data_IF_011442609431
#
_entry.id   IF_011442609431
#
_cell.length_a   1.000
_cell.length_b   1.000
_cell.length_c   1.000
_cell.angle_alpha   90.00
_cell.angle_beta   90.00
_cell.angle_gamma   90.00
#
_symmetry.space_group_name_H-M   'P 1'
#
loop_
_entity.id
_entity.type
_entity.pdbx_description
1 polymer ?
#
# COMPACT_ATOMS: atom_id res chain seq x y z
N UNK A 1 75.02 -18.50 -14.96
CA UNK A 1 74.48 -17.36 -15.21
C UNK A 1 73.09 -16.71 -15.90
N UNK A 2 72.31 -16.55 -14.80
CA UNK A 2 70.88 -16.18 -14.69
C UNK A 2 70.66 -15.09 -13.88
N UNK A 3 70.73 -13.68 -13.84
CA UNK A 3 69.98 -12.69 -13.18
C UNK A 3 68.87 -12.74 -13.08
N UNK A 4 67.77 -12.43 -11.89
CA UNK A 4 67.64 -11.74 -11.53
C UNK A 4 66.84 -10.32 -12.11
N UNK A 5 65.38 -10.32 -12.42
CA UNK A 5 64.53 -8.77 -12.55
C UNK A 5 63.32 -9.59 -11.62
N UNK A 6 63.26 -8.80 -10.39
CA UNK A 6 62.26 -8.87 -9.38
C UNK A 6 61.90 -7.15 -9.49
N UNK A 7 60.70 -7.08 -10.45
CA UNK A 7 59.56 -5.51 -9.82
C UNK A 7 59.39 -5.42 -8.78
N UNK A 8 59.37 -4.73 -7.82
CA UNK A 8 58.47 -4.34 -6.94
C UNK A 8 58.37 -3.64 -6.87
N UNK A 9 56.82 -3.34 -7.18
CA UNK A 9 55.57 -2.15 -7.45
C UNK A 9 55.54 -1.86 -5.75
N UNK A 10 56.16 -1.34 -5.26
CA UNK A 10 55.79 -0.30 -4.15
C UNK A 10 54.72 1.26 -4.81
N UNK A 11 53.77 0.60 -3.67
CA UNK A 11 52.85 1.39 -3.58
C UNK A 11 53.14 2.63 -2.86
N UNK A 12 53.41 3.54 -3.65
CA UNK A 12 53.57 4.92 -2.70
C UNK A 12 52.32 5.50 -2.16
N UNK A 13 52.33 5.50 -1.11
CA UNK A 13 50.75 5.69 -0.55
C UNK A 13 50.90 7.61 -0.62
N UNK A 14 50.05 8.27 -1.04
CA UNK A 14 49.63 9.79 -0.83
C UNK A 14 50.36 10.08 0.65
N UNK A 15 51.42 11.09 0.47
CA UNK A 15 51.42 11.54 1.93
C UNK A 15 50.75 12.26 2.60
N UNK A 16 50.49 12.22 4.00
CA UNK A 16 49.83 12.45 4.79
C UNK A 16 49.32 13.90 4.83
N UNK A 17 48.22 14.57 4.64
CA UNK A 17 47.76 16.40 4.39
C UNK A 17 48.54 16.40 5.47
N UNK A 18 49.41 17.36 5.71
CA UNK A 18 50.12 18.21 6.40
C UNK A 18 49.26 19.82 6.84
N UNK A 19 48.55 19.35 7.68
CA UNK A 19 47.54 20.32 8.30
C UNK A 19 46.18 18.94 9.02
N UNK A 20 46.26 19.26 9.83
CA UNK A 20 45.08 18.59 10.70
C UNK A 20 44.17 19.27 10.75
N UNK A 21 42.65 18.59 10.07
CA UNK A 21 41.68 19.09 9.83
C UNK A 21 40.86 18.76 11.07
N UNK A 22 40.18 19.70 11.55
CA UNK A 22 39.56 19.59 13.34
C UNK A 22 38.67 17.97 13.38
N UNK A 23 38.66 17.14 13.93
CA UNK A 23 37.37 16.51 13.70
C UNK A 23 35.86 16.59 13.81
N UNK A 24 35.92 17.77 14.27
CA UNK A 24 34.52 18.87 13.55
C UNK A 24 34.29 19.34 12.47
N UNK A 25 34.83 19.73 11.73
CA UNK A 25 35.22 20.47 10.23
C UNK A 25 35.27 18.85 9.43
N UNK A 26 35.68 17.86 9.75
CA UNK A 26 35.74 16.16 9.55
C UNK A 26 34.51 16.07 9.66
N UNK A 27 33.88 15.47 10.44
CA UNK A 27 32.19 15.59 11.03
C UNK A 27 31.32 16.25 10.21
N UNK A 28 31.56 17.19 9.79
CA UNK A 28 30.60 18.59 9.04
C UNK A 28 30.97 18.04 7.85
N UNK A 29 32.03 18.04 7.23
CA UNK A 29 32.48 17.61 6.11
C UNK A 29 31.87 16.09 5.59
N UNK A 30 31.39 15.15 6.41
CA UNK A 30 30.90 14.23 5.88
C UNK A 30 29.35 14.53 6.36
N UNK A 31 28.78 15.34 6.57
CA UNK A 31 27.51 15.94 6.97
C UNK A 31 26.84 14.92 8.12
N UNK A 32 27.94 14.62 8.76
CA UNK A 32 27.39 13.77 9.94
C UNK A 32 26.40 14.66 11.08
N UNK A 33 26.51 15.99 11.20
CA UNK A 33 25.50 16.89 12.31
C UNK A 33 23.90 16.82 11.48
N UNK A 34 23.88 16.53 10.64
CA UNK A 34 23.00 16.46 9.96
C UNK A 34 22.17 15.04 9.83
N UNK A 35 22.30 14.39 9.72
CA UNK A 35 22.74 12.68 9.61
C UNK A 35 21.66 12.65 10.71
N UNK A 36 22.65 12.99 12.11
CA UNK A 36 22.57 13.26 13.09
C UNK A 36 21.30 14.00 13.71
N UNK A 37 20.87 15.19 13.30
CA UNK A 37 19.62 15.81 13.43
C UNK A 37 18.30 15.42 13.02
N UNK A 38 18.35 14.31 11.92
CA UNK A 38 17.14 13.61 10.98
C UNK A 38 16.89 12.54 12.05
N UNK A 39 18.07 12.03 12.67
CA UNK A 39 17.51 10.51 12.98
C UNK A 39 16.97 11.05 14.64
N UNK A 40 17.39 12.36 15.47
CA UNK A 40 16.94 12.07 16.47
C UNK A 40 15.29 13.16 16.17
N UNK A 41 15.39 14.18 15.39
CA UNK A 41 14.07 14.20 14.59
C UNK A 41 13.02 13.37 14.52
N UNK A 42 13.86 11.95 13.58
CA UNK A 42 12.71 11.06 13.77
C UNK A 42 12.15 10.50 15.06
N UNK A 43 12.81 10.12 15.84
CA UNK A 43 12.98 9.59 16.87
C UNK A 43 11.67 10.48 17.91
N UNK A 44 12.04 11.80 17.76
CA UNK A 44 11.33 12.33 18.30
C UNK A 44 9.68 12.50 18.03
N UNK A 45 9.69 12.16 16.71
CA UNK A 45 8.00 12.07 15.84
C UNK A 45 7.70 10.58 15.97
N UNK A 46 8.18 9.63 16.09
CA UNK A 46 7.93 8.38 16.14
C UNK A 46 7.44 7.97 17.87
N UNK A 47 8.49 8.13 18.24
CA UNK A 47 8.94 7.66 20.10
C UNK A 47 8.73 6.13 20.11
N UNK A 48 9.64 5.49 19.66
CA UNK A 48 9.56 3.96 19.39
C UNK A 48 9.68 3.52 21.00
N UNK A 49 9.44 1.83 21.40
CA UNK A 49 9.43 1.63 22.87
C UNK A 49 11.36 0.97 22.69
N UNK A 50 11.82 1.21 21.72
CA UNK A 50 13.28 0.86 22.14
C UNK A 50 14.39 1.74 21.12
N UNK A 51 14.69 3.45 21.99
CA UNK A 51 15.06 4.27 21.20
C UNK A 51 16.47 3.83 20.26
N UNK A 52 16.96 2.85 20.71
CA UNK A 52 18.67 2.86 20.51
C UNK A 52 18.59 1.78 19.51
N UNK A 53 17.79 0.80 20.00
CA UNK A 53 17.59 -0.50 18.18
C UNK A 53 17.33 0.58 17.46
N UNK A 54 16.34 1.26 16.93
CA UNK A 54 15.52 2.28 16.10
C UNK A 54 16.69 3.05 15.38
N UNK A 55 17.84 3.58 16.02
CA UNK A 55 18.96 4.48 15.94
C UNK A 55 19.96 3.95 15.11
N UNK A 56 20.12 2.65 15.49
CA UNK A 56 21.34 1.85 15.21
C UNK A 56 20.81 1.04 13.85
N UNK A 57 19.65 0.63 14.04
CA UNK A 57 18.54 0.36 12.37
C UNK A 57 19.03 1.58 11.56
N UNK A 58 18.78 2.84 11.93
CA UNK A 58 18.68 3.66 10.99
C UNK A 58 20.07 4.03 10.49
N UNK A 59 21.05 3.78 11.34
CA UNK A 59 22.37 4.16 11.01
C UNK A 59 23.01 2.92 9.77
N UNK A 60 22.70 1.81 10.29
CA UNK A 60 22.94 0.80 9.41
C UNK A 60 22.84 0.57 8.21
N UNK A 61 21.21 1.63 8.33
CA UNK A 61 20.74 1.42 6.55
C UNK A 61 21.10 2.79 5.76
N UNK A 62 21.98 3.35 6.48
CA UNK A 62 22.27 4.17 5.71
C UNK A 62 23.94 4.06 4.89
N UNK A 63 24.62 3.42 5.29
CA UNK A 63 25.65 2.79 4.43
C UNK A 63 26.01 1.51 2.99
N UNK A 64 25.83 2.11 2.13
CA UNK A 64 25.83 2.15 0.62
C UNK A 64 25.25 1.10 -0.01
N UNK A 65 24.25 1.98 -0.07
CA UNK A 65 22.77 1.01 -1.50
C UNK A 65 22.89 2.06 -2.22
N UNK A 66 21.63 1.70 -3.40
CA UNK A 66 21.02 2.76 -4.01
C UNK A 66 19.88 2.48 -3.24
N UNK A 67 19.98 3.03 -1.82
CA UNK A 67 18.92 3.09 -0.57
C UNK A 67 17.54 3.79 -0.70
N UNK A 68 17.49 5.09 -1.58
CA UNK A 68 16.62 5.84 -2.28
C UNK A 68 14.81 5.37 -2.26
N UNK A 69 14.74 3.79 -3.00
CA UNK A 69 13.57 3.68 -2.85
C UNK A 69 13.39 3.00 -1.53
N UNK A 70 14.07 1.91 -0.56
CA UNK A 70 13.75 1.54 0.47
C UNK A 70 13.55 2.37 1.47
N UNK A 71 13.83 3.27 2.06
CA UNK A 71 14.24 4.45 2.50
C UNK A 71 12.87 4.99 1.97
N UNK A 72 12.60 5.80 1.26
CA UNK A 72 11.20 6.35 0.69
C UNK A 72 10.33 5.59 0.89
N UNK A 73 10.11 3.74 0.97
CA UNK A 73 9.40 2.86 1.33
C UNK A 73 9.28 2.80 3.14
N UNK A 74 9.95 3.32 3.87
CA UNK A 74 10.29 2.99 5.00
C UNK A 74 10.18 4.72 5.79
N UNK A 75 9.94 5.61 4.97
CA UNK A 75 9.45 6.31 5.95
C UNK A 75 7.85 7.06 5.15
N UNK A 76 7.15 6.38 4.15
CA UNK A 76 6.06 5.98 4.19
C UNK A 76 5.45 5.06 4.86
N UNK A 77 6.06 3.94 5.00
CA UNK A 77 5.29 2.81 5.90
C UNK A 77 6.06 3.11 7.59
N UNK A 78 6.64 3.94 8.00
CA UNK A 78 6.80 3.91 9.58
C UNK A 78 5.78 5.02 10.05
N UNK A 79 5.71 5.94 9.22
CA UNK A 79 4.19 7.37 9.41
C UNK A 79 3.14 6.81 9.33
N UNK A 80 2.78 7.72 10.37
CA UNK A 80 0.97 7.17 10.78
C UNK A 80 0.41 8.03 9.70
N UNK A 81 -0.19 7.59 8.31
CA UNK A 81 -1.14 8.49 7.33
C UNK A 81 -1.94 9.26 7.67
N UNK A 82 -2.56 8.77 9.29
CA UNK A 82 -3.73 9.87 9.69
C UNK A 82 -3.11 11.15 10.07
N UNK A 83 -1.98 11.10 10.42
CA UNK A 83 -1.38 12.62 11.27
C UNK A 83 -0.89 13.65 10.24
N UNK A 84 -0.85 14.59 10.84
CA UNK A 84 -0.76 15.97 10.19
C UNK A 84 0.65 15.65 9.69
N UNK A 85 1.70 15.20 10.19
CA UNK A 85 2.84 15.07 10.05
C UNK A 85 3.14 14.12 8.44
N UNK A 86 2.33 13.58 8.24
CA UNK A 86 2.53 12.33 7.00
C UNK A 86 3.01 13.09 6.08
N UNK A 87 2.27 14.26 5.64
CA UNK A 87 3.19 14.90 4.39
C UNK A 87 4.49 15.35 4.38
N UNK A 88 5.41 15.28 5.90
CA UNK A 88 6.69 15.50 5.83
C UNK A 88 7.33 14.07 4.86
N UNK A 89 6.94 12.78 5.84
CA UNK A 89 7.42 11.77 5.33
C UNK A 89 6.96 11.26 3.44
N UNK A 90 5.69 11.49 3.02
CA UNK A 90 5.96 12.05 1.62
C UNK A 90 6.46 12.75 1.12
N UNK A 91 7.40 13.82 1.42
CA UNK A 91 7.82 15.18 0.83
C UNK A 91 9.36 14.18 1.10
N UNK A 92 9.84 13.54 2.18
CA UNK A 92 11.07 13.15 2.29
C UNK A 92 11.20 11.39 1.06
N UNK A 93 10.12 11.03 1.06
CA UNK A 93 9.73 9.66 0.10
C UNK A 93 10.06 10.15 -1.29
N UNK A 94 9.85 11.36 -1.78
CA UNK A 94 9.58 11.87 -2.82
C UNK A 94 10.85 12.85 -3.35
N UNK A 95 11.66 13.13 -2.64
CA UNK A 95 13.37 14.22 -2.12
C UNK A 95 14.25 12.68 -2.17
N UNK A 96 13.79 11.40 -2.05
CA UNK A 96 14.52 10.57 -2.10
C UNK A 96 14.44 10.11 -3.39
N UNK A 97 13.19 9.53 -3.78
CA UNK A 97 12.95 9.22 -5.44
C UNK A 97 13.63 10.22 -6.51
N UNK A 98 13.38 11.49 -6.33
CA UNK A 98 14.39 12.78 -6.97
C UNK A 98 15.54 12.94 -6.99
N UNK A 99 16.04 12.02 -6.01
CA UNK A 99 18.14 11.95 -6.10
C UNK A 99 18.40 10.82 -6.78
N UNK A 100 17.50 9.80 -7.08
CA UNK A 100 17.81 8.60 -7.90
C UNK A 100 17.63 9.32 -10.08
N UNK A 101 18.88 9.79 -9.76
CA UNK A 101 19.16 10.72 -11.13
C UNK A 101 18.42 9.60 -12.46
N UNK A 102 18.00 10.26 -13.33
CA UNK A 102 17.45 10.10 -14.52
C UNK A 102 17.86 10.87 -15.19
N UNK A 103 18.82 11.28 -16.38
CA UNK A 103 19.36 11.99 -17.41
C UNK A 103 17.93 12.53 -18.16
N UNK A 104 17.12 12.62 -18.21
CA UNK A 104 15.79 12.90 -19.21
C UNK A 104 14.74 12.97 -17.96
N UNK A 105 14.59 13.49 -16.93
CA UNK A 105 13.54 13.78 -16.06
C UNK A 105 13.99 14.98 -15.67
N UNK A 106 13.70 15.96 -15.50
CA UNK A 106 13.44 17.62 -15.23
C UNK A 106 13.15 17.47 -13.45
N UNK A 107 14.77 18.46 -12.68
CA UNK A 107 15.02 18.57 -11.22
C UNK A 107 13.80 18.59 -10.48
N UNK A 108 12.90 18.83 -11.02
CA UNK A 108 11.76 18.56 -9.75
C UNK A 108 10.64 17.67 -9.87
N UNK A 109 10.75 16.29 -10.63
CA UNK A 109 10.34 15.24 -10.85
C UNK A 109 10.79 13.99 -10.20
N UNK A 110 9.94 12.90 -10.02
CA UNK A 110 10.50 11.90 -9.57
C UNK A 110 10.45 11.23 -11.15
N UNK A 111 11.68 10.04 -11.14
CA UNK A 111 11.11 9.12 -12.48
C UNK A 111 9.91 8.42 -12.56
N UNK A 112 9.54 8.05 -13.57
CA UNK A 112 8.58 7.09 -13.39
C UNK A 112 8.48 6.02 -13.50
N UNK A 113 9.79 5.11 -13.46
CA UNK A 113 10.36 3.87 -13.45
C UNK A 113 10.65 4.07 -11.55
N UNK A 114 11.26 4.57 -10.97
CA UNK A 114 11.41 4.55 -9.45
C UNK A 114 9.69 5.17 -9.10
N UNK A 115 8.84 5.52 -9.57
CA UNK A 115 8.20 6.02 -8.82
C UNK A 115 7.14 4.20 -8.89
N UNK A 116 6.94 3.84 -10.27
CA UNK A 116 6.09 2.62 -10.29
C UNK A 116 7.10 1.64 -9.25
N UNK A 117 8.04 1.46 -9.36
CA UNK A 117 9.08 0.78 -8.46
C UNK A 117 8.68 0.94 -6.80
N UNK A 118 8.52 2.37 -6.87
CA UNK A 118 7.83 2.62 -5.22
C UNK A 118 6.52 1.52 -5.20
N UNK A 119 5.67 1.91 -6.05
CA UNK A 119 3.89 1.83 -5.71
C UNK A 119 4.27 0.19 -5.91
N UNK A 120 4.96 -0.44 -6.74
CA UNK A 120 4.96 -1.89 -6.72
C UNK A 120 5.38 -2.05 -4.90
N UNK A 121 6.22 -1.81 -4.59
CA UNK A 121 7.19 -2.48 -3.33
C UNK A 121 6.31 -1.81 -2.18
N UNK A 122 4.95 -0.98 -1.92
CA UNK A 122 4.44 -0.99 -1.17
C UNK A 122 2.92 -1.73 -1.16
N UNK A 123 2.57 -2.53 -2.00
CA UNK A 123 1.67 -3.15 -2.73
C UNK A 123 1.73 -4.62 -2.51
N UNK A 124 3.52 -4.86 -1.87
CA UNK A 124 3.80 -6.06 -2.45
C UNK A 124 3.27 -6.99 -0.94
N UNK A 125 2.75 -6.82 -0.13
CA UNK A 125 2.18 -7.72 0.76
C UNK A 125 0.59 -7.29 0.95
N UNK A 126 0.28 -6.96 -0.31
CA UNK A 126 -1.28 -6.82 -0.72
C UNK A 126 -1.78 -7.83 -0.98
N UNK A 127 -3.14 -8.17 -1.04
CA UNK A 127 -3.86 -9.01 -1.57
C UNK A 127 -3.50 -9.39 -3.28
N UNK A 128 -3.20 -10.07 -3.86
CA UNK A 128 -3.16 -9.94 -5.30
C UNK A 128 -4.02 -10.12 -5.96
N UNK A 129 -5.35 -9.89 -5.90
CA UNK A 129 -6.90 -10.08 -6.95
C UNK A 129 -7.17 -8.18 -6.90
N UNK A 130 -6.38 -7.48 -6.32
CA UNK A 130 -6.79 -6.25 -5.94
C UNK A 130 -5.56 -5.16 -6.44
N UNK A 131 -4.68 -5.37 -5.36
CA UNK A 131 -3.23 -4.73 -5.91
C UNK A 131 -2.83 -4.47 -7.37
N UNK A 132 -2.75 -5.58 -8.43
CA UNK A 132 -2.60 -5.62 -9.47
C UNK A 132 -3.47 -4.50 -10.67
N UNK A 133 -4.65 -4.35 -10.38
CA UNK A 133 -5.10 -3.43 -10.98
C UNK A 133 -5.05 -1.90 -10.84
N UNK A 134 -5.16 -2.11 -9.31
CA UNK A 134 -4.56 -0.42 -8.62
C UNK A 134 -3.18 -0.25 -9.29
N UNK A 135 -2.02 -1.66 -9.45
CA UNK A 135 -1.14 -0.80 -9.77
C UNK A 135 -0.88 -0.27 -11.85
N UNK A 136 -1.58 -1.18 -12.06
CA UNK A 136 -1.48 -1.43 -13.51
C UNK A 136 -2.35 0.41 -13.90
N UNK A 137 -3.07 1.02 -12.98
CA UNK A 137 -3.36 2.17 -13.54
C UNK A 137 -2.56 3.12 -12.71
N UNK A 138 -1.54 2.71 -11.94
CA UNK A 138 -0.69 3.95 -10.96
C UNK A 138 0.69 3.69 -11.93
N UNK A 139 0.97 2.67 -12.59
CA UNK A 139 2.14 1.95 -13.44
C UNK A 139 2.03 3.42 -14.77
N UNK A 140 3.22 4.24 -14.54
CA UNK A 140 3.75 5.31 -15.44
C UNK A 140 4.43 4.70 -16.72
N UNK A 141 5.16 5.19 -18.12
CA UNK A 141 6.41 4.93 -18.41
C UNK A 141 7.37 5.21 -17.58
N UNK A 142 8.81 4.62 -18.00
CA UNK A 142 9.37 4.85 -17.72
C UNK A 142 10.15 6.21 -17.35
N UNK A 143 10.10 7.07 -18.08
CA UNK A 143 10.87 8.44 -18.59
C UNK A 143 9.40 9.66 -18.23
N UNK A 144 8.28 8.86 -17.75
CA UNK A 144 7.38 10.12 -17.04
C UNK A 144 7.94 10.54 -16.01
N UNK A 145 7.83 12.42 -15.89
CA UNK A 145 8.11 13.05 -14.89
C UNK A 145 6.66 12.84 -13.84
N UNK A 146 6.79 12.71 -12.78
CA UNK A 146 5.98 12.41 -11.77
C UNK A 146 5.92 14.02 -10.72
N UNK A 147 5.19 14.59 -11.04
CA UNK A 147 5.08 15.49 -9.66
C UNK A 147 4.75 15.42 -8.54
N UNK A 148 5.08 16.08 -7.48
CA UNK A 148 4.94 15.87 -6.24
C UNK A 148 3.00 15.81 -5.67
N UNK A 149 2.46 16.57 -6.38
CA UNK A 149 0.91 16.15 -6.43
C UNK A 149 0.31 14.86 -6.71
N UNK A 150 0.64 14.66 -7.97
CA UNK A 150 0.88 13.61 -8.36
C UNK A 150 0.79 12.19 -7.23
N UNK A 151 2.60 12.57 -7.12
CA UNK A 151 3.03 11.31 -5.95
C UNK A 151 2.46 11.12 -4.87
N UNK A 152 1.76 12.25 -4.37
CA UNK A 152 1.40 11.88 -3.01
C UNK A 152 -0.03 11.49 -3.58
N UNK A 153 -1.19 11.78 -4.07
CA UNK A 153 -2.06 11.79 -4.34
C UNK A 153 -2.24 9.71 -4.64
N UNK A 154 -0.96 9.59 -5.21
CA UNK A 154 -0.62 7.68 -5.86
C UNK A 154 -0.33 7.10 -3.94
N UNK A 155 0.47 7.81 -3.75
CA UNK A 155 0.92 7.70 -2.12
C UNK A 155 -0.18 7.16 -1.41
N UNK A 156 -1.21 8.35 -1.09
CA UNK A 156 -2.38 8.21 -0.22
C UNK A 156 -3.43 6.64 -0.84
N UNK A 157 -3.55 6.84 -1.80
CA UNK A 157 -4.59 6.21 -2.65
C UNK A 157 -4.09 4.23 -2.58
N UNK A 158 -2.55 4.12 -2.62
CA UNK A 158 -1.96 2.61 -1.73
C UNK A 158 -2.31 2.66 -0.41
N UNK A 159 -1.88 3.78 0.17
CA UNK A 159 -1.74 3.47 1.92
C UNK A 159 -3.54 3.09 2.25
N UNK A 160 -4.68 4.03 1.74
CA UNK A 160 -5.96 4.05 1.97
C UNK A 160 -6.47 2.45 1.32
N UNK A 161 -6.23 1.59 0.25
CA UNK A 161 -6.01 0.50 -0.24
C UNK A 161 -5.79 -0.55 0.56
N UNK A 162 -4.55 0.05 1.53
CA UNK A 162 -3.85 -1.02 2.12
C UNK A 162 -4.72 -1.06 3.85
N UNK A 163 -5.15 0.22 4.00
CA UNK A 163 -5.92 0.28 5.18
C UNK A 163 -7.32 -0.63 4.92
N UNK A 164 -7.77 -0.26 3.28
CA UNK A 164 -9.50 -0.86 3.27
C UNK A 164 -9.35 -2.54 3.15
N UNK A 165 -8.18 -2.97 2.90
CA UNK A 165 -7.86 -4.13 2.46
C UNK A 165 -7.45 -5.11 4.01
N UNK A 166 -7.05 -4.26 5.00
CA UNK A 166 -6.65 -4.78 6.57
C UNK A 166 -8.34 -4.84 6.51
N UNK A 167 -9.40 -4.20 7.18
CA UNK A 167 -10.84 -3.82 7.83
C UNK A 167 -11.28 -5.11 6.71
N UNK A 168 -11.29 -5.14 5.85
CA UNK A 168 -11.73 -6.25 4.89
C UNK A 168 -11.73 -7.68 5.50
N UNK A 169 -10.09 -8.43 5.85
CA UNK A 169 -9.82 -9.41 6.41
C UNK A 169 -10.09 -9.05 8.24
N UNK A 170 -10.09 -8.18 8.71
CA UNK A 170 -10.83 -8.38 9.98
C UNK A 170 -12.24 -8.26 10.21
N UNK A 171 -13.12 -7.70 9.26
CA UNK A 171 -14.63 -7.76 9.10
C UNK A 171 -15.04 -9.34 8.82
N UNK A 172 -14.24 -10.01 7.53
CA UNK A 172 -14.33 -11.37 7.33
C UNK A 172 -14.53 -12.26 8.43
N UNK A 173 -13.06 -11.94 9.35
CA UNK A 173 -12.89 -12.61 10.46
C UNK A 173 -13.74 -12.68 11.60
N UNK A 174 -14.74 -11.61 11.52
CA UNK A 174 -15.44 -10.92 12.39
C UNK A 174 -16.86 -11.90 12.53
N UNK A 175 -17.39 -11.45 10.96
CA UNK A 175 -17.94 -12.58 10.48
C UNK A 175 -18.29 -13.72 10.67
N UNK A 176 -17.15 -14.19 10.40
CA UNK A 176 -16.81 -15.97 10.77
C UNK A 176 -17.06 -16.28 12.65
N UNK A 177 -16.58 -15.40 13.33
CA UNK A 177 -16.57 -15.33 14.90
C UNK A 177 -18.56 -15.22 15.18
N UNK A 178 -18.58 -14.05 14.63
CA UNK A 178 -20.54 -13.47 15.01
C UNK A 178 -21.25 -14.74 14.22
N UNK A 179 -21.12 -15.13 13.06
CA UNK A 179 -22.13 -15.55 12.35
C UNK A 179 -22.81 -17.34 12.92
N UNK A 180 -21.20 -17.90 14.01
CA UNK A 180 -21.52 -19.43 14.06
C UNK A 180 -22.05 -20.21 12.74
N UNK A 181 -22.58 -19.68 12.15
CA UNK A 181 -23.03 -19.98 10.47
C UNK A 181 -22.24 -20.28 9.36
N UNK A 182 -20.66 -19.83 10.24
CA UNK A 182 -19.49 -19.95 9.30
C UNK A 182 -18.84 -21.03 9.81
N UNK A 183 -19.66 -22.46 9.95
CA UNK A 183 -18.61 -23.17 9.78
C UNK A 183 -17.27 -23.34 8.87
N UNK A 184 -16.08 -23.83 9.36
CA UNK A 184 -14.94 -23.83 7.99
C UNK A 184 -15.92 -24.44 7.12
N UNK A 185 -15.98 -23.97 6.39
CA UNK A 185 -16.49 -25.03 4.70
C UNK A 185 -17.98 -23.94 4.72
N UNK A 186 -18.84 -23.63 5.27
CA UNK A 186 -20.23 -22.83 5.11
C UNK A 186 -20.12 -20.97 4.98
N UNK A 187 -19.09 -20.92 4.02
CA UNK A 187 -19.22 -19.39 3.99
C UNK A 187 -20.06 -18.77 2.84
N UNK A 188 -21.53 -18.59 3.06
CA UNK A 188 -22.57 -18.13 2.61
C UNK A 188 -21.97 -16.74 1.67
N UNK A 189 -21.74 -17.41 0.30
CA UNK A 189 -21.89 -15.72 -0.64
C UNK A 189 -22.89 -14.55 -0.39
N UNK A 190 -24.33 -15.02 -0.01
CA UNK A 190 -25.06 -14.31 0.65
C UNK A 190 -24.26 -13.14 1.62
N UNK A 191 -23.71 -13.15 2.88
CA UNK A 191 -22.93 -12.75 3.94
C UNK A 191 -21.99 -12.22 3.30
N UNK A 192 -21.15 -12.74 2.19
CA UNK A 192 -19.96 -12.00 1.65
C UNK A 192 -20.53 -10.91 0.72
N UNK A 193 -22.06 -11.09 0.07
CA UNK A 193 -22.32 -10.22 -1.00
C UNK A 193 -22.69 -8.57 -0.62
N UNK A 194 -23.28 -8.92 1.05
CA UNK A 194 -24.05 -8.13 2.00
C UNK A 194 -22.60 -7.15 2.32
N UNK A 195 -21.54 -7.68 2.61
CA UNK A 195 -20.21 -7.40 3.32
C UNK A 195 -19.87 -6.03 1.92
N UNK A 196 -19.66 -6.84 0.74
CA UNK A 196 -19.31 -5.90 -0.14
C UNK A 196 -20.16 -4.62 -0.34
N UNK A 197 -21.46 -5.05 -0.60
CA UNK A 197 -22.78 -3.86 -0.43
C UNK A 197 -22.27 -2.73 0.61
N UNK A 198 -21.90 -3.16 1.29
CA UNK A 198 -21.70 -2.38 2.83
C UNK A 198 -20.39 -1.64 2.30
N UNK A 199 -19.33 -2.61 1.75
CA UNK A 199 -17.91 -1.70 1.95
C UNK A 199 -18.45 -0.69 0.30
N UNK A 200 -18.73 -0.90 -0.47
CA UNK A 200 -19.52 -0.12 -1.83
C UNK A 200 -20.46 0.93 -1.37
N UNK A 201 -21.13 1.04 -0.06
CA UNK A 201 -21.86 2.48 -0.04
C UNK A 201 -21.31 3.30 1.12
N UNK A 202 -20.69 2.56 2.06
CA UNK A 202 -19.43 3.44 2.52
C UNK A 202 -18.65 3.91 1.82
N UNK A 203 -17.96 3.25 0.58
CA UNK A 203 -16.75 4.31 0.05
C UNK A 203 -17.63 5.08 -0.83
N UNK A 204 -18.90 5.10 -1.64
CA UNK A 204 -19.72 5.74 -2.13
C UNK A 204 -19.31 7.50 -2.14
N UNK A 205 -18.94 8.18 -3.14
CA UNK A 205 -19.15 9.31 -2.49
C UNK A 205 -20.60 9.64 -2.15
N UNK A 206 -20.48 10.91 -1.54
CA UNK A 206 -21.82 11.51 -1.33
C UNK A 206 -22.35 12.16 -1.86
N UNK A 207 -23.45 12.06 -2.63
CA UNK A 207 -23.93 12.77 -3.70
C UNK A 207 -24.26 14.16 -2.98
N UNK A 208 -24.25 14.43 -1.67
CA UNK A 208 -24.53 16.13 -1.38
C UNK A 208 -23.48 16.36 -0.84
N UNK A 209 -22.17 16.33 -1.52
CA UNK A 209 -21.35 17.57 -1.53
C UNK A 209 -20.46 17.59 0.23
N UNK A 210 -20.50 16.71 0.86
CA UNK A 210 -20.47 16.38 2.30
C UNK A 210 -18.58 16.86 2.56
N UNK A 211 -17.87 16.56 1.59
CA UNK A 211 -16.75 16.96 1.70
C UNK A 211 -15.62 15.89 3.00
N UNK A 212 -16.12 14.97 3.04
CA UNK A 212 -16.02 13.89 3.87
C UNK A 212 -14.92 13.12 3.04
N UNK A 213 -13.46 12.78 3.90
CA UNK A 213 -12.40 12.70 3.33
C UNK A 213 -12.86 11.20 2.93
N UNK A 214 -12.51 10.03 1.54
CA UNK A 214 -12.38 8.42 1.82
C UNK A 214 -12.27 7.86 3.14
N UNK A 215 -11.39 8.41 4.08
CA UNK A 215 -10.45 8.07 5.50
C UNK A 215 -11.82 7.99 5.89
N UNK A 216 -12.28 9.35 6.50
CA UNK A 216 -13.27 9.56 7.35
C UNK A 216 -14.83 8.42 7.15
N UNK A 217 -15.05 8.25 6.00
CA UNK A 217 -15.64 7.22 5.49
C UNK A 217 -15.18 5.86 5.08
N UNK A 218 -13.89 5.47 6.37
CA UNK A 218 -13.94 4.42 6.19
C UNK A 218 -14.00 3.92 7.56
N UNK A 219 -13.15 5.12 8.43
CA UNK A 219 -13.48 5.43 10.03
C UNK A 219 -15.10 4.95 10.07
N UNK A 220 -15.74 5.41 9.52
CA UNK A 220 -16.96 5.09 9.64
C UNK A 220 -18.17 3.60 9.57
N UNK A 221 -16.90 2.88 8.96
CA UNK A 221 -17.09 1.80 9.15
C UNK A 221 -16.73 0.41 10.52
N UNK A 222 -17.31 0.68 11.42
CA UNK A 222 -16.71 0.46 12.35
C UNK A 222 -17.40 -0.86 12.60
N UNK A 223 -17.08 -2.06 13.32
CA UNK A 223 -17.17 -3.21 13.24
C UNK A 223 -19.13 -3.38 14.39
N UNK A 224 -19.07 -2.52 14.93
CA UNK A 224 -20.39 -2.29 15.31
C UNK A 224 -21.02 -2.26 14.18
N UNK A 225 -21.15 -0.89 14.03
CA UNK A 225 -22.07 -0.84 12.37
C UNK A 225 -22.47 -2.11 11.35
N UNK A 226 -21.00 -2.87 11.08
CA UNK A 226 -21.24 -3.77 10.12
C UNK A 226 -21.94 -5.21 11.49
N UNK A 227 -21.75 -5.18 12.63
CA UNK A 227 -22.88 -6.49 12.79
C UNK A 227 -23.83 -5.79 13.25
N UNK A 228 -24.38 -4.68 13.12
CA UNK A 228 -25.71 -3.89 13.00
C UNK A 228 -26.60 -4.36 11.66
N UNK A 229 -25.40 -4.16 10.43
CA UNK A 229 -25.87 -4.03 9.23
C UNK A 229 -25.94 -5.48 8.82
N UNK A 230 -24.90 -6.87 9.42
CA UNK A 230 -25.43 -7.93 9.26
C UNK A 230 -26.60 -8.70 9.68
N UNK A 231 -26.32 -8.48 11.03
CA UNK A 231 -27.60 -8.80 11.87
C UNK A 231 -28.82 -8.41 11.22
N UNK A 232 -29.53 -7.10 10.63
CA UNK A 232 -30.40 -6.89 9.56
C UNK A 232 -30.50 -7.22 7.90
N UNK A 233 -29.37 -7.76 7.53
CA UNK A 233 -29.02 -8.03 6.43
C UNK A 233 -29.93 -9.26 5.76
N UNK A 234 -30.95 -9.22 5.08
CA UNK A 234 -31.79 -10.21 4.21
C UNK A 234 -30.92 -10.16 3.64
N UNK A 235 -31.22 -12.11 3.25
CA UNK A 235 -30.41 -12.18 2.17
C UNK A 235 -30.81 -11.38 0.49
N UNK A 236 -29.45 -11.15 0.05
CA UNK A 236 -30.22 -10.68 -1.54
C UNK A 236 -31.09 -11.03 -1.98
N UNK A 237 -32.07 -11.15 -2.85
CA UNK A 237 -33.11 -11.33 -3.40
C UNK A 237 -32.69 -11.95 -5.10
N UNK A 238 -32.32 -13.08 -5.61
CA UNK A 238 -31.97 -13.84 -6.78
C UNK A 238 -32.12 -12.75 -7.58
N UNK A 239 -31.35 -12.40 -8.35
CA UNK A 239 -31.57 -11.34 -9.43
C UNK A 239 -32.32 -11.83 -10.68
N UNK A 240 -33.52 -11.61 -10.76
CA UNK A 240 -34.75 -11.78 -11.97
C UNK A 240 -34.28 -11.18 -13.36
N UNK A 241 -33.62 -12.36 -13.82
CA UNK A 241 -33.00 -12.12 -15.08
C UNK A 241 -34.52 -11.89 -15.88
N UNK A 242 -34.93 -10.58 -16.57
CA UNK A 242 -35.42 -10.90 -17.57
C UNK A 242 -34.91 -10.98 -18.41
N UNK A 243 -35.89 -12.03 -19.20
CA UNK A 243 -35.97 -12.47 -20.93
C UNK A 243 -36.87 -13.35 -21.31
N UNK A 244 -37.74 -13.22 -22.05
CA UNK A 244 -38.61 -14.01 -23.04
C UNK A 244 -39.17 -15.52 -22.38
N UNK A 245 -40.56 -15.36 -22.48
CA UNK A 245 -41.37 -16.73 -22.60
C UNK A 245 -40.90 -17.61 -23.58
N UNK A 246 -40.43 -18.84 -23.47
CA UNK A 246 -40.74 -20.04 -24.22
C UNK A 246 -41.42 -21.10 -23.42
N UNK A 247 -42.41 -21.39 -23.69
CA UNK A 247 -43.29 -22.70 -22.97
C UNK A 247 -42.70 -24.06 -23.55
N UNK A 248 -41.89 -24.45 -22.98
CA UNK A 248 -41.29 -25.85 -23.03
C UNK A 248 -40.03 -26.11 -22.34
N UNK A 249 -40.24 -25.67 -20.85
CA UNK A 249 -38.35 -26.22 -19.90
C UNK A 249 -38.26 -25.93 -18.73
N UNK A 250 -39.83 -26.50 -18.28
CA UNK A 250 -40.23 -26.50 -16.56
C UNK A 250 -38.54 -27.34 -15.57
N UNK A 251 -38.22 -28.20 -16.79
CA UNK A 251 -36.93 -28.94 -15.57
C UNK A 251 -35.70 -28.55 -15.81
N UNK A 252 -35.51 -27.81 -17.30
CA UNK A 252 -34.13 -26.94 -17.18
C UNK A 252 -34.48 -25.61 -16.24
N UNK A 253 -35.09 -24.87 -16.33
CA UNK A 253 -35.32 -23.99 -15.46
C UNK A 253 -35.23 -24.83 -14.05
N UNK A 254 -36.07 -25.51 -13.41
CA UNK A 254 -35.94 -25.89 -12.00
C UNK A 254 -33.67 -26.41 -11.89
N UNK A 255 -33.70 -27.11 -12.94
CA UNK A 255 -31.76 -27.05 -13.00
C UNK A 255 -31.39 -26.23 -12.72
N UNK A 256 -31.36 -24.85 -13.28
CA UNK A 256 -30.56 -23.73 -13.74
C UNK A 256 -30.94 -23.23 -12.48
N UNK A 257 -32.35 -23.16 -11.52
CA UNK A 257 -32.42 -22.31 -10.79
C UNK A 257 -31.80 -23.12 -9.50
N UNK A 258 -31.72 -24.35 -9.37
CA UNK A 258 -31.11 -25.25 -8.18
C UNK A 258 -29.48 -25.26 -8.25
N UNK A 259 -29.29 -25.07 -9.56
CA UNK A 259 -27.66 -24.43 -9.59
C UNK A 259 -27.63 -23.19 -9.14
N UNK A 260 -28.06 -21.98 -9.14
CA UNK A 260 -27.92 -21.11 -9.06
C UNK A 260 -28.12 -20.75 -7.35
N UNK A 261 -28.90 -21.56 -7.29
CA UNK A 261 -29.17 -21.86 -5.21
C UNK A 261 -28.15 -22.67 -4.96
N UNK A 262 -27.06 -23.43 -5.80
CA UNK A 262 -26.46 -24.30 -4.56
C UNK A 262 -24.96 -23.08 -5.33
N UNK A 263 -24.41 -22.61 -5.83
CA UNK A 263 -23.94 -21.37 -6.39
C UNK A 263 -23.93 -20.07 -5.51
N UNK A 264 -25.34 -19.93 -4.57
CA UNK A 264 -24.97 -18.85 -3.71
C UNK A 264 -24.62 -19.54 -2.38
N UNK A 265 -24.76 -21.18 -2.69
CA UNK A 265 -25.00 -21.64 -1.04
C UNK A 265 -22.98 -22.30 -1.10
N UNK A 266 -22.31 -22.16 -1.86
CA UNK A 266 -20.96 -22.23 -2.17
C UNK A 266 -20.42 -21.43 -1.21
N UNK A 267 -19.16 -22.11 -0.19
CA UNK A 267 -18.08 -21.07 0.10
C UNK A 267 -17.82 -20.21 -0.29
N UNK A 268 -17.50 -19.00 -0.19
CA UNK A 268 -16.63 -18.02 -0.80
C UNK A 268 -15.35 -17.97 -0.35
N UNK A 269 -14.25 -18.16 -0.79
CA UNK A 269 -13.00 -18.15 -0.12
C UNK A 269 -12.54 -17.03 0.23
N UNK A 270 -11.46 -16.35 1.19
CA UNK A 270 -11.29 -15.04 1.49
C UNK A 270 -10.34 -14.77 0.53
N UNK A 271 -9.63 -15.65 -0.49
CA UNK A 271 -9.47 -14.74 -1.55
C UNK A 271 -10.13 -14.07 -2.48
N UNK A 272 -11.06 -14.98 -3.06
CA UNK A 272 -12.25 -14.62 -3.59
C UNK A 272 -12.83 -13.38 -3.30
N UNK A 273 -13.40 -13.38 -1.71
CA UNK A 273 -14.04 -12.10 -1.26
C UNK A 273 -12.96 -10.73 -1.59
N UNK A 274 -11.52 -10.94 -0.68
CA UNK A 274 -10.73 -9.69 -1.05
C UNK A 274 -10.50 -9.31 -2.60
N UNK A 275 -10.36 -10.31 -3.35
CA UNK A 275 -10.32 -10.18 -5.15
C UNK A 275 -11.91 -9.18 -5.32
N UNK A 276 -13.14 -9.39 -4.56
CA UNK A 276 -13.94 -8.48 -4.90
C UNK A 276 -14.01 -7.69 -4.28
N UNK A 277 -13.99 -7.43 -3.05
CA UNK A 277 -13.47 -6.07 -2.10
C UNK A 277 -12.83 -5.09 -2.94
N UNK A 278 -11.63 -5.51 -3.27
CA UNK A 278 -10.72 -4.59 -4.14
C UNK A 278 -10.83 -4.15 -5.35
N UNK A 279 -11.94 -5.18 -6.00
CA UNK A 279 -12.69 -4.41 -7.29
C UNK A 279 -13.61 -3.45 -6.73
N UNK A 280 -14.41 -3.39 -5.50
CA UNK A 280 -15.29 -2.11 -5.21
C UNK A 280 -14.42 -1.02 -5.49
N UNK A 281 -13.17 -1.07 -4.34
CA UNK A 281 -12.32 0.00 -4.08
C UNK A 281 -11.80 0.52 -5.58
N UNK A 282 -11.44 -0.58 -6.02
CA UNK A 282 -10.50 0.19 -7.19
C UNK A 282 -11.87 0.84 -8.35
N UNK A 283 -12.89 0.45 -8.09
CA UNK A 283 -14.01 1.10 -9.57
C UNK A 283 -13.98 2.44 -8.96
N UNK A 284 -14.33 2.42 -7.40
CA UNK A 284 -14.73 4.09 -6.89
C UNK A 284 -13.76 4.80 -6.85
N UNK A 285 -12.63 4.35 -6.32
CA UNK A 285 -11.18 5.22 -6.83
C UNK A 285 -10.89 6.01 -8.15
N UNK A 286 -11.46 5.21 -9.25
CA UNK A 286 -11.36 5.52 -10.39
C UNK A 286 -12.44 6.68 -11.10
N UNK A 287 -13.84 6.42 -10.39
CA UNK A 287 -14.96 7.59 -11.00
C UNK A 287 -14.70 9.14 -9.89
N UNK A 288 -13.82 8.76 -9.37
CA UNK A 288 -13.59 10.03 -8.63
C UNK A 288 -12.48 10.90 -9.42
#
# INVERSE_FOLDING_TARGET
SSSTTQMSEQQQLPPPPSGGESDKAFLTRHGVPGLVKEALGRLGAQQPADPLAYLAEFFASTEGRPADLEQAKNSLTQANWQSPGFLFSVKEAFDCLRQMQCDECRQYAVCGLHFTQLMELLLRDAPPGGSGVLLQRLRLRPQAAVQFGRFYSAVMSVLAFKAYMADCVALYADAEVVAGCLKPGSNNRAACACLLQLLDAAIAPDEIGGGASLFDRMDSLSPYSLREALANAKPPAPAANSSSRSTGGRSALASSRQQQLAALQSPMPLADFLTEAAGVFVKRLLLN
#
